data_IF_440811635899
#
_entry.id   IF_440811635899
#
_cell.length_a   1.000
_cell.length_b   1.000
_cell.length_c   1.000
_cell.angle_alpha   90.00
_cell.angle_beta   90.00
_cell.angle_gamma   90.00
#
_symmetry.space_group_name_H-M   'P 1'
#
loop_
_entity.id
_entity.type
_entity.pdbx_description
1 polymer ?
#
# COMPACT_ATOMS: atom_id res chain seq x y z
N UNK A 1 -2.59 -4.38 -10.12
CA UNK A 1 -2.72 -5.40 -9.18
C UNK A 1 -3.36 -4.69 -8.14
N UNK A 2 -4.24 -5.50 -7.74
CA UNK A 2 -4.82 -5.15 -6.00
C UNK A 2 -4.06 -5.87 -5.02
N UNK A 3 -3.84 -5.09 -3.99
CA UNK A 3 -2.95 -5.97 -3.15
C UNK A 3 -4.47 -5.29 -1.52
N UNK A 4 -4.88 -6.10 -0.82
CA UNK A 4 -5.21 -6.05 0.26
C UNK A 4 -4.12 -6.11 1.61
N UNK A 5 -4.64 -4.65 2.21
CA UNK A 5 -3.38 -4.48 3.29
C UNK A 5 -4.78 -4.01 4.21
N UNK A 6 -3.89 -4.57 5.86
CA UNK A 6 -4.53 -4.00 7.05
C UNK A 6 -4.10 -2.87 7.70
N UNK A 7 -5.05 -1.97 7.40
CA UNK A 7 -5.23 -0.20 8.34
C UNK A 7 -5.89 0.23 9.03
N UNK A 8 -5.65 -0.88 10.17
CA UNK A 8 -6.68 -0.69 11.30
C UNK A 8 -5.80 0.55 11.80
N UNK A 9 -6.55 1.51 12.03
CA UNK A 9 -6.07 2.72 13.11
C UNK A 9 -5.41 3.66 11.93
N UNK A 10 -5.24 3.32 10.73
CA UNK A 10 -4.43 4.22 9.98
C UNK A 10 -5.14 5.17 8.96
N UNK A 11 -5.12 6.40 8.58
CA UNK A 11 -5.75 7.03 7.76
C UNK A 11 -5.15 8.37 7.71
N UNK A 12 -5.63 9.02 6.67
CA UNK A 12 -5.19 10.09 5.70
C UNK A 12 -4.49 9.44 4.44
N UNK A 13 -4.21 10.84 3.91
CA UNK A 13 -3.68 10.71 2.20
C UNK A 13 -2.17 9.89 2.51
N UNK A 14 -1.98 9.09 1.36
CA UNK A 14 -0.68 8.25 1.08
C UNK A 14 0.07 8.97 -0.15
N UNK A 15 1.39 9.09 0.61
CA UNK A 15 2.21 10.04 0.30
C UNK A 15 3.30 9.39 -0.77
N UNK A 16 3.75 7.81 -0.57
CA UNK A 16 4.60 6.86 -1.04
C UNK A 16 3.87 5.92 -0.34
N UNK A 17 4.46 4.86 -2.06
CA UNK A 17 3.97 3.75 -1.84
C UNK A 17 5.25 2.54 -2.68
N UNK A 18 5.76 1.57 -1.58
CA UNK A 18 7.07 1.00 -2.26
C UNK A 18 6.58 -0.63 -2.07
N UNK A 19 7.20 -0.87 -2.99
CA UNK A 19 7.30 -2.85 -3.17
C UNK A 19 8.11 -3.17 -3.48
N UNK A 20 8.66 -4.04 -2.91
CA UNK A 20 10.06 -4.67 -2.37
C UNK A 20 11.22 -3.21 -2.10
N UNK A 21 11.18 -2.55 -1.84
CA UNK A 21 11.60 -1.03 -1.47
C UNK A 21 11.72 -0.21 -3.10
N UNK A 22 11.07 -0.89 -4.16
CA UNK A 22 10.69 0.38 -5.38
C UNK A 22 9.69 1.29 -5.19
N UNK A 23 9.60 2.39 -5.93
CA UNK A 23 8.86 3.52 -5.55
C UNK A 23 7.89 3.29 -6.62
N UNK A 24 6.30 3.40 -5.63
CA UNK A 24 5.73 3.40 -6.77
C UNK A 24 4.74 4.52 -6.92
N UNK A 25 4.55 5.01 -8.06
CA UNK A 25 3.74 6.93 -8.04
C UNK A 25 2.27 6.61 -8.38
N UNK A 26 2.13 5.24 -9.20
CA UNK A 26 1.17 5.44 -9.87
C UNK A 26 0.30 3.84 -8.78
N UNK A 27 -0.77 4.36 -7.99
CA UNK A 27 -1.55 3.79 -7.13
C UNK A 27 -2.75 4.05 -7.08
N UNK A 28 -3.96 3.43 -6.32
CA UNK A 28 -4.86 3.72 -6.26
C UNK A 28 -5.65 3.08 -4.91
N UNK A 29 -6.43 3.57 -4.01
CA UNK A 29 -6.63 5.05 -3.86
C UNK A 29 -5.74 5.83 -3.22
N UNK A 30 -5.44 7.16 -2.97
CA UNK A 30 -4.62 8.23 -2.90
C UNK A 30 -4.86 7.97 -1.32
N UNK A 31 -5.84 7.81 -0.69
CA UNK A 31 -6.40 7.90 0.63
C UNK A 31 -6.66 7.04 1.54
N UNK A 32 -6.58 6.52 3.00
CA UNK A 32 -7.16 5.91 3.80
C UNK A 32 -8.09 5.94 4.20
N UNK A 33 -9.31 6.15 4.42
CA UNK A 33 -10.42 6.47 4.60
C UNK A 33 -10.48 6.14 6.20
N UNK A 34 -10.88 7.14 7.41
CA UNK A 34 -11.08 6.88 8.95
C UNK A 34 -11.86 5.52 9.02
N UNK A 35 -11.67 5.17 9.83
CA UNK A 35 -12.15 3.50 10.20
C UNK A 35 -12.19 2.50 9.57
N UNK A 36 -11.34 2.76 8.29
CA UNK A 36 -11.16 1.24 7.59
C UNK A 36 -10.13 0.66 7.77
N UNK A 37 -10.40 -0.70 7.90
CA UNK A 37 -9.53 -1.85 8.13
C UNK A 37 -8.93 -2.54 7.28
N UNK A 38 -9.40 -2.31 6.43
CA UNK A 38 -8.99 -2.65 4.69
C UNK A 38 -8.53 -1.67 3.96
N UNK A 39 -7.43 -2.00 3.47
CA UNK A 39 -7.97 -0.83 1.97
C UNK A 39 -7.53 -2.18 0.54
N UNK A 40 -7.78 -2.37 -0.49
CA UNK A 40 -7.41 -2.60 -1.52
C UNK A 40 -6.84 -1.74 -2.22
N UNK A 41 -5.27 -1.57 -2.23
CA UNK A 41 -4.26 -1.09 -2.48
C UNK A 41 -4.41 -1.70 -4.46
N UNK A 42 -4.32 -0.77 -5.17
CA UNK A 42 -3.77 -1.08 -7.05
C UNK A 42 -2.54 -0.32 -6.94
N UNK A 43 -1.85 -1.32 -7.63
CA UNK A 43 -0.21 -0.67 -7.86
C UNK A 43 -0.39 -0.89 -9.36
N UNK A 44 0.50 0.34 -10.34
CA UNK A 44 0.06 0.02 -11.83
C UNK A 44 1.43 -0.11 -12.31
N UNK A 45 2.42 0.57 -12.13
CA UNK A 45 3.68 0.85 -12.52
C UNK A 45 4.92 0.04 -12.03
N UNK A 46 4.54 -0.59 -11.06
CA UNK A 46 5.15 -2.11 -10.62
C UNK A 46 5.23 -3.41 -11.36
N UNK A 47 5.90 -4.47 -11.86
CA UNK A 47 5.89 -5.34 -11.91
C UNK A 47 6.25 -6.42 -11.12
N UNK A 48 5.58 -6.95 -10.63
CA UNK A 48 5.80 -7.84 -9.47
C UNK A 48 5.14 -9.57 -9.80
N UNK A 49 6.48 -10.20 -10.04
CA UNK A 49 6.55 -11.72 -10.21
C UNK A 49 5.90 -12.53 -9.32
N UNK A 50 5.99 -13.74 -9.85
CA UNK A 50 5.41 -14.98 -8.70
C UNK A 50 6.30 -14.72 -7.98
N UNK A 51 5.90 -15.11 -6.17
CA UNK A 51 6.38 -14.94 -4.93
C UNK A 51 5.60 -14.80 -3.95
N UNK A 52 6.79 -14.61 -2.79
CA UNK A 52 6.59 -13.21 -1.62
C UNK A 52 7.00 -12.12 -1.89
N UNK A 53 6.39 -11.13 -1.66
CA UNK A 53 6.38 -9.86 -2.03
C UNK A 53 5.82 -8.85 -0.18
N UNK A 54 6.37 -7.72 -0.59
CA UNK A 54 6.57 -6.87 0.62
C UNK A 54 5.70 -5.70 -0.07
N UNK A 55 5.00 -4.75 0.89
CA UNK A 55 4.67 -3.48 0.12
C UNK A 55 4.42 -2.62 1.41
N UNK A 56 4.70 -1.15 1.51
CA UNK A 56 5.23 -0.70 2.36
C UNK A 56 4.83 0.90 1.96
N UNK A 57 3.51 1.35 3.19
CA UNK A 57 2.89 2.70 2.71
C UNK A 57 3.03 3.33 3.66
N UNK A 58 3.66 4.99 3.14
CA UNK A 58 3.72 5.91 4.19
C UNK A 58 2.43 6.73 3.50
N UNK A 59 2.14 7.34 5.24
CA UNK A 59 0.87 8.84 4.99
C UNK A 59 1.20 9.91 5.43
N UNK A 60 0.63 10.98 4.89
CA UNK A 60 1.18 12.64 5.18
C UNK A 60 1.24 12.67 6.64
N UNK A 61 0.56 11.88 7.90
CA UNK A 61 0.37 11.98 9.01
C UNK A 61 1.82 11.36 9.46
N UNK A 62 2.73 10.70 8.72
CA UNK A 62 3.98 10.07 8.81
C UNK A 62 3.89 8.51 9.79
N UNK A 63 2.59 8.24 9.01
CA UNK A 63 2.09 6.74 9.78
C UNK A 63 2.46 5.69 8.92
N UNK A 64 3.55 4.29 9.03
CA UNK A 64 3.82 3.73 8.33
C UNK A 64 3.67 2.20 8.68
N UNK A 65 3.08 1.54 7.14
CA UNK A 65 2.71 0.30 7.11
C UNK A 65 3.50 -0.20 6.31
N UNK A 66 3.52 -2.21 7.00
CA UNK A 66 4.36 -3.01 6.15
C UNK A 66 3.61 -3.75 6.13
N UNK A 67 3.27 -4.59 5.00
CA UNK A 67 2.58 -5.59 4.67
C UNK A 67 3.15 -6.38 3.94
N UNK A 68 2.93 -8.03 4.32
CA UNK A 68 3.67 -9.00 2.93
C UNK A 68 2.47 -9.81 2.66
N UNK A 69 2.63 -10.00 1.01
CA UNK A 69 1.60 -10.17 0.37
C UNK A 69 2.11 -11.46 -0.98
N UNK A 70 1.02 -12.43 -1.55
CA UNK A 70 1.66 -13.24 -2.64
C UNK A 70 1.06 -12.96 -3.92
N UNK A 71 1.73 -13.22 -5.14
CA UNK A 71 1.19 -13.20 -6.55
C UNK A 71 1.23 -14.49 -7.42
#
# INVERSE_FOLDING_TARGET
>A
MKIPINVDKVSGKIVAVRVDGKMSYNYSPEYIPYGSKVLALEVQDVIVPKGSHVIEIITEKGNYLKAKFVV
#
